data_IF_844955188893
#
_entry.id   IF_844955188893
#
_cell.length_a   1.000
_cell.length_b   1.000
_cell.length_c   1.000
_cell.angle_alpha   90.00
_cell.angle_beta   90.00
_cell.angle_gamma   90.00
#
_symmetry.space_group_name_H-M   'P 1'
#
loop_
_entity.id
_entity.type
_entity.pdbx_description
1 polymer ?
#
# COMPACT_ATOMS: atom_id res chain seq x y z
N UNK A 1 35.74 2.66 51.24
CA UNK A 1 34.26 1.51 50.66
C UNK A 1 33.35 1.39 51.67
N UNK A 2 32.45 2.41 51.27
CA UNK A 2 30.91 2.50 51.46
C UNK A 2 30.04 1.63 50.82
N UNK A 3 29.31 1.00 51.85
CA UNK A 3 28.32 -0.13 51.11
C UNK A 3 26.88 1.09 51.59
N UNK A 4 26.18 0.62 50.77
CA UNK A 4 24.56 0.36 50.92
C UNK A 4 24.23 -0.44 50.28
N UNK A 5 23.00 -1.04 50.58
CA UNK A 5 21.42 -1.19 50.61
C UNK A 5 21.37 -2.98 49.90
N UNK A 6 21.46 -3.16 50.90
CA UNK A 6 20.08 -4.50 51.48
C UNK A 6 18.99 -3.64 51.23
N UNK A 7 17.78 -4.56 50.91
CA UNK A 7 16.41 -4.51 51.06
C UNK A 7 15.40 -4.15 50.16
N UNK A 8 15.37 -4.14 49.11
CA UNK A 8 14.05 -4.48 47.91
C UNK A 8 14.15 -6.23 47.61
N UNK A 9 12.94 -6.45 48.41
CA UNK A 9 11.91 -7.19 48.18
C UNK A 9 11.96 -8.27 47.12
N UNK A 10 11.79 -9.53 48.45
CA UNK A 10 11.64 -10.83 47.92
C UNK A 10 9.96 -10.80 48.22
N UNK A 11 9.19 -10.45 46.71
CA UNK A 11 7.80 -11.15 46.45
C UNK A 11 7.48 -12.04 44.84
N UNK A 12 7.73 -13.64 45.07
CA UNK A 12 7.15 -13.74 44.10
C UNK A 12 6.68 -14.07 42.84
N UNK A 13 7.22 -14.87 42.00
CA UNK A 13 6.93 -14.98 40.67
C UNK A 13 7.15 -16.68 40.62
N UNK A 14 6.89 -17.42 41.29
CA UNK A 14 6.79 -19.38 41.11
C UNK A 14 4.66 -19.34 41.72
N UNK A 15 3.83 -19.87 40.38
CA UNK A 15 2.38 -19.93 40.69
C UNK A 15 2.02 -19.21 39.67
N UNK A 16 2.19 -19.44 38.69
CA UNK A 16 1.25 -20.76 38.11
C UNK A 16 2.04 -21.74 36.76
N UNK A 17 2.57 -22.75 37.42
CA UNK A 17 2.64 -23.43 37.05
C UNK A 17 2.03 -24.87 37.26
N UNK A 18 0.99 -25.22 35.93
CA UNK A 18 -0.44 -25.63 36.21
C UNK A 18 -0.76 -26.53 35.16
N UNK A 19 -0.05 -27.51 34.41
CA UNK A 19 -0.74 -28.70 33.80
C UNK A 19 -1.60 -28.08 32.73
N UNK A 20 -1.12 -28.53 31.63
CA UNK A 20 -1.18 -28.64 30.32
C UNK A 20 -3.36 -29.64 30.25
N UNK A 21 -3.79 -29.43 29.35
CA UNK A 21 -4.03 -30.41 28.52
C UNK A 21 -3.84 -30.17 26.80
N UNK A 22 -2.96 -30.80 26.24
CA UNK A 22 -3.27 -31.17 25.19
C UNK A 22 -4.60 -31.48 24.52
N UNK A 23 -5.33 -30.24 24.31
CA UNK A 23 -6.38 -30.73 23.02
C UNK A 23 -7.23 -28.98 22.74
N UNK A 24 -6.91 -28.71 21.73
CA UNK A 24 -7.85 -27.82 21.22
C UNK A 24 -7.47 -28.32 19.82
N UNK A 25 -8.19 -29.58 19.29
CA UNK A 25 -8.41 -29.84 18.18
C UNK A 25 -9.87 -29.64 18.25
N UNK A 26 -10.03 -28.45 17.28
CA UNK A 26 -11.38 -27.54 17.19
C UNK A 26 -10.87 -26.96 15.92
N UNK A 27 -10.84 -27.44 15.02
CA UNK A 27 -12.16 -27.66 13.61
C UNK A 27 -12.88 -26.72 13.64
N UNK A 28 -12.28 -25.70 13.00
CA UNK A 28 -12.60 -25.04 12.14
C UNK A 28 -12.43 -24.29 10.55
N UNK A 29 -12.13 -25.61 9.90
CA UNK A 29 -12.19 -25.55 8.47
C UNK A 29 -13.49 -24.55 8.16
N UNK A 30 -13.33 -23.22 8.63
CA UNK A 30 -14.42 -22.44 8.07
C UNK A 30 -13.10 -22.25 6.61
N UNK A 31 -14.18 -22.78 5.23
CA UNK A 31 -13.72 -22.03 4.61
C UNK A 31 -13.83 -20.56 3.93
N UNK A 32 -13.64 -20.34 4.91
CA UNK A 32 -13.17 -18.41 4.29
C UNK A 32 -12.66 -18.54 3.25
N UNK A 33 -12.75 -18.60 2.13
CA UNK A 33 -12.26 -18.16 1.17
C UNK A 33 -11.37 -17.09 1.48
N UNK A 34 -10.48 -17.73 1.61
CA UNK A 34 -8.48 -17.01 1.62
C UNK A 34 -8.39 -17.67 -0.16
N UNK A 35 -9.67 -16.64 -0.81
CA UNK A 35 -8.79 -15.56 -2.25
C UNK A 35 -8.15 -15.02 -1.95
N UNK A 36 -6.65 -15.79 -1.27
CA UNK A 36 -5.25 -15.11 -1.38
C UNK A 36 -5.21 -13.47 -2.67
N UNK A 37 -5.44 -12.34 -1.72
CA UNK A 37 -5.66 -11.10 -2.18
C UNK A 37 -4.27 -10.80 -2.70
N UNK A 38 -4.16 -11.37 -3.96
CA UNK A 38 -2.77 -11.20 -4.46
C UNK A 38 -2.87 -10.28 -5.95
N UNK A 39 -2.53 -9.49 -6.06
CA UNK A 39 -2.17 -8.26 -7.32
C UNK A 39 -1.89 -9.15 -8.59
N UNK A 40 -2.43 -9.38 -9.79
CA UNK A 40 -1.70 -9.99 -10.62
C UNK A 40 -0.42 -9.64 -11.22
N UNK A 41 0.27 -9.95 -11.38
CA UNK A 41 1.70 -9.90 -11.52
C UNK A 41 1.91 -8.95 -12.60
N UNK A 42 1.32 -8.88 -13.29
CA UNK A 42 1.78 -7.69 -14.53
C UNK A 42 1.09 -6.10 -14.19
N UNK A 43 0.96 -6.33 -12.68
CA UNK A 43 0.52 -4.89 -12.78
C UNK A 43 1.98 -4.33 -11.69
N UNK A 44 3.08 -5.46 -11.33
CA UNK A 44 3.78 -5.17 -10.30
C UNK A 44 5.35 -4.84 -11.41
N UNK A 45 5.10 -5.17 -12.65
CA UNK A 45 6.24 -4.58 -13.43
C UNK A 45 5.95 -3.28 -14.37
N UNK A 46 4.61 -2.83 -14.30
CA UNK A 46 4.21 -1.63 -14.72
C UNK A 46 4.51 -1.15 -13.35
N UNK A 47 4.26 -0.64 -11.84
CA UNK A 47 4.95 -0.12 -10.74
C UNK A 47 6.40 0.01 -10.44
N UNK A 48 7.03 -1.09 -11.25
CA UNK A 48 8.59 -1.18 -11.32
C UNK A 48 8.51 -0.29 -12.78
N UNK A 49 8.17 -0.10 -13.85
CA UNK A 49 8.52 0.99 -14.67
C UNK A 49 8.65 2.01 -14.24
N UNK A 50 6.94 2.39 -13.26
CA UNK A 50 6.95 3.96 -12.99
C UNK A 50 8.19 4.08 -12.04
N UNK A 51 8.49 3.21 -10.76
CA UNK A 51 9.83 3.40 -9.79
C UNK A 51 10.81 4.22 -11.04
N UNK A 52 11.15 3.04 -11.76
CA UNK A 52 12.58 3.69 -12.98
C UNK A 52 12.13 4.76 -13.83
N UNK A 53 11.24 5.10 -13.45
CA UNK A 53 10.81 6.64 -14.57
C UNK A 53 11.02 6.55 -15.94
N UNK A 54 10.30 4.93 -16.04
CA UNK A 54 10.29 4.28 -17.36
C UNK A 54 9.05 4.88 -18.25
N UNK A 55 7.64 4.79 -17.05
CA UNK A 55 6.57 5.43 -17.52
C UNK A 55 6.28 6.85 -16.71
N UNK A 56 5.61 7.53 -17.67
CA UNK A 56 4.59 8.77 -16.76
C UNK A 56 4.11 8.36 -15.67
N UNK A 57 3.72 9.48 -14.18
CA UNK A 57 2.70 9.06 -13.56
C UNK A 57 1.32 8.71 -14.07
N UNK A 58 0.80 9.21 -15.21
CA UNK A 58 -0.52 9.15 -15.75
C UNK A 58 -1.08 7.55 -16.01
N UNK A 59 -0.24 6.99 -16.47
CA UNK A 59 -0.22 5.56 -17.48
C UNK A 59 -0.37 4.98 -15.73
N UNK A 60 0.49 5.12 -14.67
CA UNK A 60 0.15 3.96 -13.57
C UNK A 60 -0.82 4.73 -12.88
N UNK A 61 -1.05 5.50 -13.07
CA UNK A 61 -2.58 5.78 -12.50
C UNK A 61 -3.83 5.62 -12.95
N UNK A 62 -3.71 5.53 -14.45
CA UNK A 62 -4.97 4.90 -15.48
C UNK A 62 -4.71 2.89 -14.65
N UNK A 63 -3.40 2.52 -14.76
CA UNK A 63 -3.16 1.05 -13.71
C UNK A 63 -4.09 0.77 -12.68
N UNK A 64 -3.96 1.94 -11.98
CA UNK A 64 -4.65 1.81 -10.44
C UNK A 64 -5.93 1.64 -10.60
N UNK A 65 -6.68 2.67 -11.54
CA UNK A 65 -7.97 3.14 -11.98
C UNK A 65 -8.72 1.65 -12.15
N UNK A 66 -8.22 1.45 -13.42
CA UNK A 66 -8.63 0.07 -13.79
C UNK A 66 -8.61 -0.77 -12.85
N UNK A 67 -8.01 -1.49 -11.84
CA UNK A 67 -7.98 -2.04 -10.52
C UNK A 67 -9.01 -2.16 -9.59
N UNK A 68 -9.33 -0.64 -9.63
CA UNK A 68 -10.58 -0.35 -8.84
C UNK A 68 -12.19 -0.60 -9.74
N UNK A 69 -11.75 -0.24 -11.02
CA UNK A 69 -13.07 -0.18 -11.46
C UNK A 69 -13.30 -2.04 -11.87
N UNK A 70 -12.10 -2.67 -11.82
CA UNK A 70 -12.48 -4.30 -11.99
C UNK A 70 -12.67 -4.87 -10.93
N UNK A 71 -12.89 -4.49 -9.63
CA UNK A 71 -12.99 -4.53 -7.67
C UNK A 71 -11.49 -5.11 -7.75
N UNK A 72 -10.65 -5.19 -8.29
CA UNK A 72 -9.57 -5.64 -7.64
C UNK A 72 -8.94 -5.50 -6.78
N UNK A 73 -9.36 -3.92 -6.32
CA UNK A 73 -8.61 -2.84 -5.44
C UNK A 73 -10.37 -2.27 -4.95
N UNK A 74 -10.85 -2.75 -3.31
CA UNK A 74 -12.01 -2.27 -3.02
C UNK A 74 -11.94 -0.81 -2.31
N UNK A 75 -12.51 -0.20 -2.89
CA UNK A 75 -12.29 1.71 -1.75
C UNK A 75 -13.47 1.37 -0.74
N UNK A 76 -12.89 2.04 0.64
CA UNK A 76 -14.07 1.85 1.19
C UNK A 76 -15.20 2.82 1.23
N UNK A 77 -16.20 2.91 1.69
CA UNK A 77 -17.47 4.03 1.45
C UNK A 77 -17.21 5.40 1.93
N UNK A 78 -15.67 5.70 2.50
CA UNK A 78 -15.79 6.87 3.10
C UNK A 78 -14.36 7.29 2.34
N UNK A 79 -14.77 7.70 1.20
CA UNK A 79 -14.36 8.58 -0.02
C UNK A 79 -14.37 10.22 0.28
N UNK A 80 -14.03 11.22 0.90
CA UNK A 80 -13.64 12.71 1.06
C UNK A 80 -13.33 12.90 -0.34
N UNK A 81 -13.90 14.10 -1.22
CA UNK A 81 -13.45 14.44 -2.43
C UNK A 81 -13.03 16.00 -1.95
N UNK A 82 -12.39 15.95 -0.38
CA UNK A 82 -11.97 17.51 -0.44
C UNK A 82 -10.50 17.78 -0.52
N UNK A 83 -9.74 17.08 -1.05
CA UNK A 83 -8.16 17.52 -1.52
C UNK A 83 -8.02 17.59 -2.87
N UNK A 84 -7.91 18.71 -3.75
CA UNK A 84 -7.71 18.13 -4.73
C UNK A 84 -5.74 19.19 -4.69
N UNK A 85 -5.00 17.68 -4.36
CA UNK A 85 -3.49 17.99 -4.57
C UNK A 85 -2.92 17.53 -5.88
N UNK A 86 -2.81 18.81 -7.15
CA UNK A 86 -2.70 19.05 -8.53
C UNK A 86 -1.53 17.74 -9.09
N UNK A 87 -0.80 17.55 -7.59
CA UNK A 87 0.53 16.21 -7.72
C UNK A 87 0.72 15.69 -6.97
N UNK A 88 0.96 14.15 -7.23
CA UNK A 88 1.30 13.53 -6.33
C UNK A 88 2.32 13.47 -5.50
N UNK A 89 3.25 13.40 -4.25
CA UNK A 89 4.28 13.48 -4.35
C UNK A 89 5.21 12.31 -4.12
N UNK A 90 6.31 12.39 -4.40
CA UNK A 90 7.32 11.33 -4.94
C UNK A 90 7.53 10.12 -3.58
N UNK A 91 7.61 10.07 -2.76
CA UNK A 91 6.84 9.58 -1.64
C UNK A 91 6.48 7.91 -2.07
N UNK A 92 5.00 8.89 -2.68
CA UNK A 92 4.21 7.42 -3.07
C UNK A 92 4.55 6.68 -4.29
N UNK A 93 5.95 7.25 -4.86
CA UNK A 93 6.63 6.34 -6.21
C UNK A 93 7.52 5.40 -5.16
N UNK A 94 7.78 5.94 -4.05
CA UNK A 94 8.57 5.00 -3.05
C UNK A 94 7.87 3.41 -1.96
N UNK A 95 6.56 3.96 -2.25
CA UNK A 95 5.94 2.59 -2.06
C UNK A 95 5.61 1.76 -3.55
N UNK A 96 5.63 2.03 -4.64
CA UNK A 96 5.45 1.18 -5.74
C UNK A 96 7.07 0.75 -5.68
N UNK A 97 8.10 0.87 -5.34
CA UNK A 97 9.59 0.57 -5.46
C UNK A 97 9.71 -0.16 -4.41
N UNK A 98 9.33 -0.20 -3.00
CA UNK A 98 9.46 -1.24 -1.95
C UNK A 98 8.43 -2.34 -2.22
N UNK A 99 7.26 -2.06 -3.29
CA UNK A 99 6.12 -3.32 -3.48
C UNK A 99 6.87 -4.32 -4.48
N UNK A 100 7.56 -3.65 -5.72
CA UNK A 100 8.38 -4.25 -7.06
C UNK A 100 9.66 -4.89 -6.09
N UNK A 101 10.05 -4.81 -4.88
CA UNK A 101 11.26 -4.88 -4.19
C UNK A 101 10.87 -5.88 -3.13
N UNK A 102 9.84 -6.77 -2.86
CA UNK A 102 9.30 -7.70 -2.06
C UNK A 102 9.32 -6.90 -0.66
N UNK A 103 9.20 -5.48 -1.06
CA UNK A 103 9.59 -4.77 1.13
C UNK A 103 7.93 -4.75 1.68
N UNK A 104 7.25 -4.45 0.75
CA UNK A 104 5.84 -4.78 1.39
C UNK A 104 4.76 -5.86 0.66
N UNK A 105 4.03 -6.28 0.89
CA UNK A 105 3.47 -7.28 0.59
C UNK A 105 1.84 -6.52 -0.31
N UNK A 106 1.51 -7.56 -1.13
CA UNK A 106 0.03 -6.57 -2.03
C UNK A 106 -1.01 -6.31 -1.46
N UNK A 107 -1.38 -6.60 0.29
CA UNK A 107 -2.12 -6.16 0.53
C UNK A 107 -1.59 -4.67 1.13
N UNK A 108 -0.85 -4.31 2.07
CA UNK A 108 0.47 -3.25 1.98
C UNK A 108 0.08 -2.33 1.40
N UNK A 109 0.52 -2.90 -0.39
CA UNK A 109 0.60 -1.69 -0.85
C UNK A 109 -0.70 -1.35 -1.61
N UNK A 110 -2.03 -1.87 -1.63
CA UNK A 110 -3.10 -1.60 -2.01
C UNK A 110 -3.56 -0.31 -0.93
N UNK A 111 -3.57 -1.34 0.73
CA UNK A 111 -4.14 -0.35 1.58
C UNK A 111 -3.52 1.44 1.21
N UNK A 112 -2.12 1.29 1.00
CA UNK A 112 -1.45 2.48 0.59
C UNK A 112 -2.53 2.99 -0.30
N UNK A 113 -2.97 2.73 -1.28
CA UNK A 113 -3.27 3.02 -2.78
C UNK A 113 -4.76 4.01 -2.21
N UNK A 114 -5.62 3.05 -1.22
CA UNK A 114 -6.97 3.22 -0.84
C UNK A 114 -6.90 3.88 0.15
N UNK A 115 -5.58 4.37 1.14
CA UNK A 115 -5.60 5.52 2.15
C UNK A 115 -5.12 6.95 0.70
N UNK A 116 -4.26 6.79 -0.10
CA UNK A 116 -3.76 7.89 -1.17
C UNK A 116 -5.40 8.39 -1.93
N UNK A 117 -6.05 7.46 -2.18
CA UNK A 117 -7.54 7.97 -3.05
C UNK A 117 -8.34 8.66 -1.97
N UNK A 118 -8.47 7.61 -0.53
CA UNK A 118 -9.49 8.54 0.47
C UNK A 118 -8.93 10.28 0.52
N UNK A 119 -7.48 10.37 0.75
CA UNK A 119 -7.47 11.68 1.36
C UNK A 119 -6.81 12.50 0.22
N UNK A 120 -7.74 11.96 -1.29
CA UNK A 120 -7.87 13.21 -2.83
C UNK A 120 -6.11 13.21 -3.03
N UNK A 121 -5.21 12.47 -2.48
CA UNK A 121 -3.79 12.61 -3.76
C UNK A 121 -3.66 11.55 -4.75
N UNK A 122 -4.61 10.52 -4.72
CA UNK A 122 -4.67 10.19 -5.81
C UNK A 122 -6.24 10.69 -6.27
N UNK A 123 -6.53 10.97 -7.93
CA UNK A 123 -7.79 11.11 -8.38
C UNK A 123 -7.84 10.21 -9.08
N UNK A 124 -9.45 10.03 -9.16
CA UNK A 124 -10.14 8.46 -9.82
C UNK A 124 -10.72 9.18 -10.96
N UNK A 125 -10.55 10.42 -11.25
CA UNK A 125 -11.37 11.33 -12.33
C UNK A 125 -10.02 11.60 -13.26
N UNK A 126 -10.28 11.36 -14.44
CA UNK A 126 -9.18 11.58 -15.12
C UNK A 126 -8.87 13.12 -15.45
N UNK A 127 -7.34 13.38 -15.60
CA UNK A 127 -7.32 14.99 -16.21
C UNK A 127 -8.44 15.48 -17.39
N UNK A 128 -9.02 16.14 -16.36
CA UNK A 128 -10.10 17.22 -17.42
C UNK A 128 -9.11 17.79 -19.10
N UNK A 129 -9.39 17.67 -20.01
CA UNK A 129 -9.07 18.51 -21.27
C UNK A 129 -9.61 20.21 -20.57
N UNK A 130 -8.90 21.05 -20.41
CA UNK A 130 -8.86 22.30 -21.06
C UNK A 130 -10.11 23.24 -20.38
N UNK A 131 -9.94 24.76 -19.44
CA UNK A 131 -10.01 25.59 -19.78
C UNK A 131 -8.89 26.41 -19.46
N UNK A 132 -8.67 26.73 -20.56
CA UNK A 132 -7.67 28.08 -21.23
C UNK A 132 -6.44 27.91 -20.66
N UNK A 133 -5.30 27.76 -21.53
CA UNK A 133 -3.78 28.35 -21.50
C UNK A 133 -3.03 27.65 -20.80
N UNK A 134 -2.19 26.66 -21.42
CA UNK A 134 -1.01 26.31 -21.92
C UNK A 134 -0.65 25.25 -20.77
N UNK A 135 -0.85 23.70 -20.75
CA UNK A 135 -0.19 22.18 -19.78
C UNK A 135 0.75 21.75 -20.87
N UNK A 136 1.50 21.89 -21.29
CA UNK A 136 2.59 21.18 -21.71
C UNK A 136 2.62 19.75 -20.92
N UNK A 137 1.75 18.56 -20.82
CA UNK A 137 2.40 17.68 -20.54
C UNK A 137 3.64 16.90 -21.59
N UNK A 138 4.80 17.50 -20.57
CA UNK A 138 5.96 17.38 -21.26
C UNK A 138 6.00 16.00 -21.52
N UNK A 139 6.11 15.29 -23.06
CA UNK A 139 6.53 14.33 -23.54
C UNK A 139 7.85 14.14 -23.79
N UNK A 140 8.70 13.75 -23.12
CA UNK A 140 9.95 13.58 -23.19
C UNK A 140 10.22 12.76 -24.60
N UNK A 141 10.62 14.13 -25.61
CA UNK A 141 11.17 13.40 -26.67
C UNK A 141 12.09 12.44 -26.69
N UNK A 142 12.02 11.35 -27.11
CA UNK A 142 12.68 10.03 -27.42
C UNK A 142 13.24 9.93 -29.01
N UNK A 143 12.66 10.63 -29.60
CA UNK A 143 12.92 10.42 -30.61
C UNK A 143 14.44 9.05 -31.27
N UNK A 144 14.09 8.32 -31.49
CA UNK A 144 15.27 7.42 -31.70
C UNK A 144 14.88 6.84 -33.64
N UNK A 145 15.81 7.93 -33.91
CA UNK A 145 15.82 7.67 -35.57
C UNK A 145 17.15 6.72 -36.01
N UNK A 146 17.23 5.05 -35.80
CA UNK A 146 17.63 4.59 -36.99
C UNK A 146 17.63 2.90 -36.82
#
# INVERSE_FOLDING_TARGET
>A
MRIPLLTILVVSLIGIFALLPSTFAEDDTSDQQNTEFTIPSWVKNIAGYWYDDKIPEHQFLGVVKYLIEKGIIILPSTYTEDVHSNEIPAWVKNNAGWWVNDKIDDQTFVNGIQYLVKIGLIEIYGCSEVSSGDVECSTGGGGGDY
#
